data_IF_626156307561
#
_entry.id   IF_626156307561
#
_cell.length_a   1.000
_cell.length_b   1.000
_cell.length_c   1.000
_cell.angle_alpha   90.00
_cell.angle_beta   90.00
_cell.angle_gamma   90.00
#
_symmetry.space_group_name_H-M   'P 1'
#
loop_
_entity.id
_entity.type
_entity.pdbx_description
1 polymer ?
#
# COMPACT_ATOMS: atom_id res chain seq x y z
N UNK A 1 -11.27 13.38 -10.30
CA UNK A 1 -10.14 13.49 -9.85
C UNK A 1 -10.12 12.76 -8.54
N UNK A 2 -10.88 13.65 -7.63
CA UNK A 2 -11.31 13.16 -5.90
C UNK A 2 -11.68 11.92 -5.63
N UNK A 3 -12.99 11.41 -6.70
CA UNK A 3 -13.43 10.67 -6.74
C UNK A 3 -12.96 9.12 -6.92
N UNK A 4 -11.85 9.38 -7.71
CA UNK A 4 -10.89 7.80 -7.77
C UNK A 4 -9.94 7.77 -6.84
N UNK A 5 -9.62 9.13 -6.53
CA UNK A 5 -8.84 9.00 -5.12
C UNK A 5 -9.32 8.29 -4.21
N UNK A 6 -10.66 8.53 -3.40
CA UNK A 6 -11.61 8.24 -2.48
C UNK A 6 -11.65 6.98 -2.63
N UNK A 7 -12.48 6.17 -3.27
CA UNK A 7 -13.58 5.28 -3.39
C UNK A 7 -12.88 4.36 -4.72
N UNK A 8 -12.29 4.45 -5.61
CA UNK A 8 -11.47 3.28 -6.47
C UNK A 8 -10.50 2.91 -6.02
N UNK A 9 -10.33 1.19 -6.35
CA UNK A 9 -8.94 0.79 -5.82
C UNK A 9 -7.32 1.30 -6.68
N UNK A 10 -6.60 1.27 -6.29
CA UNK A 10 -5.64 1.42 -6.93
C UNK A 10 -5.51 0.97 -8.18
N UNK A 11 -4.25 1.49 -9.47
CA UNK A 11 -3.81 0.39 -10.78
C UNK A 11 -3.25 0.07 -9.93
N UNK A 12 -2.97 -1.37 -10.75
CA UNK A 12 -2.00 -2.60 -10.41
C UNK A 12 -0.69 -1.80 -10.72
N UNK A 13 0.27 -2.15 -9.72
CA UNK A 13 2.07 -1.95 -10.56
C UNK A 13 2.72 -2.70 -11.03
N UNK A 14 3.72 -1.74 -11.92
CA UNK A 14 4.17 -2.62 -12.77
C UNK A 14 5.07 -4.09 -12.53
N UNK A 15 5.15 -4.59 -13.25
CA UNK A 15 5.57 -5.97 -12.90
C UNK A 15 7.19 -6.32 -12.55
N UNK A 16 7.98 -5.28 -12.51
CA UNK A 16 9.27 -5.45 -12.48
C UNK A 16 9.62 -5.48 -11.12
N UNK A 17 8.61 -4.61 -9.74
CA UNK A 17 8.66 -4.96 -8.95
C UNK A 17 8.50 -5.50 -7.99
N UNK A 18 9.01 -6.23 -6.92
CA UNK A 18 8.90 -7.21 -6.17
C UNK A 18 8.07 -7.65 -5.91
N UNK A 19 7.04 -8.78 -5.32
CA UNK A 19 5.94 -8.95 -4.98
C UNK A 19 5.65 -8.23 -3.63
N UNK A 20 6.45 -8.53 -2.65
CA UNK A 20 6.73 -7.78 -1.17
C UNK A 20 6.43 -6.45 -1.69
N UNK A 21 7.07 -5.40 -2.72
CA UNK A 21 7.20 -3.86 -2.39
C UNK A 21 5.92 -3.81 -2.85
N UNK A 22 4.88 -4.23 -3.86
CA UNK A 22 3.56 -4.66 -4.10
C UNK A 22 2.77 -4.71 -3.39
N UNK A 23 2.88 -5.52 -2.72
CA UNK A 23 1.74 -5.86 -1.33
C UNK A 23 2.03 -4.77 -0.44
N UNK A 24 3.00 -4.34 0.30
CA UNK A 24 3.39 -2.85 1.04
C UNK A 24 2.57 -1.46 0.57
N UNK A 25 2.91 -1.76 -1.24
CA UNK A 25 2.11 -0.47 -1.10
C UNK A 25 0.65 -0.31 -1.69
N UNK A 26 0.62 -1.90 -1.53
CA UNK A 26 -1.14 -2.03 -1.75
C UNK A 26 -1.88 -1.70 -0.29
N UNK A 27 -0.88 -2.04 0.61
CA UNK A 27 -1.54 -2.07 2.10
C UNK A 27 -1.56 -0.72 2.82
N UNK A 28 -0.31 0.06 2.49
CA UNK A 28 -0.39 1.64 2.50
C UNK A 28 -1.53 2.40 1.69
N UNK A 29 -1.82 1.98 0.34
CA UNK A 29 -2.84 2.45 -0.14
C UNK A 29 -4.44 1.88 0.37
N UNK A 30 -4.44 1.63 1.54
CA UNK A 30 -5.78 1.09 2.34
C UNK A 30 -6.78 2.19 2.04
N UNK A 31 -8.34 1.97 1.47
CA UNK A 31 -8.74 3.34 1.67
C UNK A 31 -9.44 3.64 3.30
N UNK A 32 -9.93 2.47 3.75
CA UNK A 32 -10.50 2.83 5.36
C UNK A 32 -8.94 3.05 6.10
N UNK A 33 -9.23 4.15 6.37
CA UNK A 33 -7.84 4.58 7.59
C UNK A 33 -7.16 3.68 8.44
N UNK A 34 -8.32 3.38 9.16
CA UNK A 34 -8.12 2.01 10.30
C UNK A 34 -7.50 1.05 10.26
N UNK A 35 -7.99 0.36 8.59
CA UNK A 35 -7.16 -0.72 7.94
C UNK A 35 -5.99 -0.43 7.30
N UNK A 36 -5.35 1.02 7.09
CA UNK A 36 -3.71 1.11 6.74
C UNK A 36 -2.96 1.07 7.41
N UNK A 37 -2.10 0.32 7.27
CA UNK A 37 -0.33 0.34 8.18
C UNK A 37 0.21 1.44 7.98
N UNK A 38 0.18 1.78 9.78
CA UNK A 38 0.89 2.54 10.39
C UNK A 38 2.72 2.69 9.69
N UNK A 39 3.24 3.69 10.19
CA UNK A 39 4.47 4.03 9.94
C UNK A 39 5.45 2.89 10.90
N UNK A 40 5.08 2.90 12.03
CA UNK A 40 6.11 1.84 12.59
C UNK A 40 5.93 0.65 12.40
N UNK A 41 4.71 -0.08 11.63
CA UNK A 41 4.69 -1.37 10.85
C UNK A 41 5.27 -1.12 9.42
N UNK A 42 4.91 -0.69 8.70
CA UNK A 42 6.22 -0.18 7.71
C UNK A 42 7.69 -0.38 7.91
N UNK A 43 7.81 0.39 8.83
CA UNK A 43 9.77 0.13 9.28
C UNK A 43 9.99 -1.00 9.78
N UNK A 44 8.83 -1.71 10.44
CA UNK A 44 9.26 -3.71 11.06
C UNK A 44 9.38 -4.26 9.87
N UNK A 45 8.29 -3.93 8.78
CA UNK A 45 8.20 -5.05 7.69
C UNK A 45 9.42 -4.53 6.77
N UNK A 46 10.54 -3.43 7.07
CA UNK A 46 11.71 -3.57 6.42
C UNK A 46 12.73 -3.73 6.92
N UNK A 47 12.49 -3.71 8.32
CA UNK A 47 13.85 -3.60 9.03
C UNK A 47 13.91 -5.48 9.10
N UNK A 48 13.12 -6.06 8.77
CA UNK A 48 13.35 -7.87 8.81
C UNK A 48 13.23 -8.70 8.04
N UNK A 49 14.16 -7.19 6.85
CA UNK A 49 13.84 -8.23 5.43
C UNK A 49 15.68 -7.83 4.96
#
# INVERSE_FOLDING_TARGET
>A
IIERIKSKAPSQLPEEYSDYLKKLIMTMLEKEPTRRITADQILQKVSMR
#
